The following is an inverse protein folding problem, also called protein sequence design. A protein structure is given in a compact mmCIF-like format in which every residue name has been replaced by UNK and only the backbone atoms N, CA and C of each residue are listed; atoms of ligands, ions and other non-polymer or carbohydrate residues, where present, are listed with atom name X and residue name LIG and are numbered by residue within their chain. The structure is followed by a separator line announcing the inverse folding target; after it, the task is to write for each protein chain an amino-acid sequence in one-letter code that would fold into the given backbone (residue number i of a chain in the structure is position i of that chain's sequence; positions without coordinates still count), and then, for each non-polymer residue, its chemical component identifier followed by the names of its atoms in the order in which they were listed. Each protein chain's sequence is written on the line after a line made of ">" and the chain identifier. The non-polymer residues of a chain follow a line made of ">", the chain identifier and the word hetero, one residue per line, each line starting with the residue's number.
data_IF_883327628590
#
_entry.id   IF_883327628590
#
_cell.length_a   1.000
_cell.length_b   1.000
_cell.length_c   1.000
_cell.angle_alpha   90.00
_cell.angle_beta   90.00
_cell.angle_gamma   90.00
#
_symmetry.space_group_name_H-M   'P 1'
#
loop_
_entity.id
_entity.type
_entity.pdbx_description
1 polymer ?
#
# COMPACT_ATOMS: atom_id res chain seq x y z
N UNK A 1 -17.57 29.59 7.31
CA UNK A 1 -16.97 28.16 7.93
C UNK A 1 -18.13 27.14 7.28
N UNK A 2 -17.28 26.30 6.20
CA UNK A 2 -18.18 25.61 5.89
C UNK A 2 -17.69 24.37 6.22
N UNK A 3 -19.17 23.34 7.04
CA UNK A 3 -19.04 22.07 7.48
C UNK A 3 -18.68 21.21 6.39
N UNK A 4 -16.95 20.37 6.39
CA UNK A 4 -17.08 19.50 5.50
C UNK A 4 -17.91 18.29 5.86
N UNK A 5 -18.72 18.21 4.98
CA UNK A 5 -19.84 17.21 5.34
C UNK A 5 -18.89 15.99 5.62
N UNK A 6 -19.01 14.96 6.37
CA UNK A 6 -18.42 13.77 6.84
C UNK A 6 -18.42 12.57 5.91
N UNK A 7 -17.64 12.27 5.54
CA UNK A 7 -17.36 10.83 4.46
C UNK A 7 -18.55 9.87 5.24
N UNK A 8 -18.62 9.37 6.12
CA UNK A 8 -19.72 8.77 7.00
C UNK A 8 -21.00 9.53 6.38
N UNK A 9 -21.38 9.60 5.80
CA UNK A 9 -22.80 9.85 5.11
C UNK A 9 -23.43 8.76 4.75
N UNK A 10 -23.68 7.53 5.61
CA UNK A 10 -24.58 6.63 4.79
C UNK A 10 -26.01 7.02 4.67
N UNK A 11 -26.59 6.35 3.93
CA UNK A 11 -27.97 6.36 3.93
C UNK A 11 -28.88 5.91 4.72
N UNK A 12 -29.65 5.58 5.43
CA UNK A 12 -30.83 5.07 6.41
C UNK A 12 -30.72 3.58 5.40
N UNK A 13 -30.32 3.48 4.41
CA UNK A 13 -30.88 2.11 3.97
C UNK A 13 -29.26 1.21 3.53
N UNK A 14 -28.99 0.47 3.13
CA UNK A 14 -28.29 -0.62 3.35
C UNK A 14 -27.42 0.36 1.68
N UNK A 15 -26.29 0.10 1.57
CA UNK A 15 -25.35 0.38 0.43
C UNK A 15 -24.97 -0.75 -0.32
N UNK A 16 -25.34 -0.95 -1.98
CA UNK A 16 -24.78 -2.67 -2.10
C UNK A 16 -23.29 -2.55 -2.40
N UNK A 17 -22.55 -3.31 -2.03
CA UNK A 17 -21.26 -4.21 -2.05
C UNK A 17 -20.46 -3.77 -3.41
N UNK A 18 -21.29 -3.83 -4.30
CA UNK A 18 -21.05 -3.76 -5.21
C UNK A 18 -21.00 -2.31 -6.27
N UNK A 19 -21.33 -1.02 -5.22
CA UNK A 19 -21.24 0.17 -5.65
C UNK A 19 -20.04 0.55 -5.59
N UNK A 20 -19.06 -0.15 -6.12
CA UNK A 20 -17.62 0.66 -5.86
C UNK A 20 -17.30 2.00 -6.52
N UNK A 21 -18.27 2.95 -7.29
CA UNK A 21 -18.60 4.30 -7.51
C UNK A 21 -18.57 5.03 -6.25
N UNK A 22 -19.25 4.45 -4.74
CA UNK A 22 -19.31 4.89 -3.81
C UNK A 22 -18.53 4.65 -2.56
N UNK A 23 -18.22 3.78 -2.85
CA UNK A 23 -16.75 3.12 -1.65
C UNK A 23 -15.58 3.59 -2.72
N UNK A 24 -15.40 4.10 -3.59
CA UNK A 24 -14.09 4.32 -3.89
C UNK A 24 -13.77 6.09 -3.45
N UNK A 25 -14.89 6.19 -3.08
CA UNK A 25 -14.70 7.90 -2.25
C UNK A 25 -13.93 8.17 -0.72
N UNK A 26 -13.75 7.00 -0.80
CA UNK A 26 -12.68 6.51 0.79
C UNK A 26 -11.24 6.58 0.29
N UNK A 27 -10.97 6.27 -0.21
CA UNK A 27 -9.60 6.20 -0.29
C UNK A 27 -9.00 6.29 -2.21
N UNK A 28 -10.09 6.69 -2.93
CA UNK A 28 -9.49 7.10 -4.59
C UNK A 28 -8.88 8.93 -4.46
N UNK A 29 -9.15 8.79 -3.43
CA UNK A 29 -8.43 10.63 -3.43
C UNK A 29 -7.30 10.33 -2.94
N UNK A 30 -6.17 10.77 -3.73
CA UNK A 30 -4.51 10.69 -3.69
C UNK A 30 -4.27 12.41 -2.97
N UNK A 31 -4.78 12.89 -2.51
CA UNK A 31 -4.55 13.86 -1.43
C UNK A 31 -4.50 13.93 0.01
N UNK A 32 -5.19 12.77 0.40
CA UNK A 32 -5.67 12.36 1.42
C UNK A 32 -4.14 12.19 2.42
N UNK A 33 -4.88 13.13 3.49
CA UNK A 33 -3.59 12.91 4.57
C UNK A 33 -4.46 12.12 5.80
N UNK A 34 -3.58 12.16 6.68
CA UNK A 34 -4.40 11.23 8.30
C UNK A 34 -5.12 12.36 8.88
N UNK A 35 -4.74 13.56 8.35
CA UNK A 35 -5.52 14.36 9.59
C UNK A 35 -6.94 14.72 8.77
N UNK A 36 -7.04 14.52 7.03
CA UNK A 36 -8.02 14.60 6.48
C UNK A 36 -9.31 13.70 7.03
N UNK A 37 -8.59 11.94 6.53
CA UNK A 37 -9.35 11.33 7.34
C UNK A 37 -10.15 11.36 8.79
N UNK A 38 -9.36 12.00 9.83
CA UNK A 38 -9.56 11.96 11.30
C UNK A 38 -10.67 13.14 11.18
N UNK A 39 -10.57 14.47 10.21
CA UNK A 39 -11.40 14.92 10.38
C UNK A 39 -12.82 14.54 9.69
N UNK A 40 -12.55 14.34 8.45
CA UNK A 40 -13.67 13.46 7.78
C UNK A 40 -14.36 12.33 8.08
N UNK A 41 -14.03 11.72 9.73
CA UNK A 41 -14.22 10.49 10.10
C UNK A 41 -14.28 10.87 11.24
N UNK A 42 -15.13 10.94 12.06
CA UNK A 42 -15.54 11.99 13.30
C UNK A 42 -15.79 10.22 14.30
N UNK A 43 -15.30 10.73 15.50
CA UNK A 43 -15.62 9.21 16.48
C UNK A 43 -17.01 9.06 16.76
N UNK A 44 -17.58 10.37 16.84
CA UNK A 44 -19.07 10.33 17.01
C UNK A 44 -20.04 9.40 16.23
N UNK A 45 -19.60 10.03 14.57
CA UNK A 45 -20.28 9.06 13.59
C UNK A 45 -20.01 8.16 13.49
N UNK A 46 -18.54 7.47 13.86
CA UNK A 46 -18.03 6.07 13.42
C UNK A 46 -18.92 5.13 14.83
N UNK A 47 -19.40 6.00 16.33
CA UNK A 47 -20.31 5.32 16.96
C UNK A 47 -21.83 4.87 16.72
N UNK A 48 -22.29 6.84 15.97
CA UNK A 48 -23.71 6.74 15.17
C UNK A 48 -23.68 5.34 14.29
N UNK A 49 -22.87 5.51 13.22
CA UNK A 49 -22.81 4.36 11.82
C UNK A 49 -23.14 2.87 12.77
N UNK A 50 -22.23 2.71 13.34
CA UNK A 50 -22.27 1.21 14.18
C UNK A 50 -23.76 1.16 14.83
N UNK A 51 -24.52 1.87 15.37
CA UNK A 51 -25.51 1.26 16.22
C UNK A 51 -26.58 1.54 15.19
N UNK A 52 -26.62 2.84 14.07
CA UNK A 52 -27.61 3.02 12.96
C UNK A 52 -27.93 2.38 11.71
N UNK A 53 -26.64 1.52 11.26
CA UNK A 53 -26.07 0.94 10.01
C UNK A 53 -25.15 0.31 10.44
N UNK A 54 -25.29 -0.69 11.01
CA UNK A 54 -23.92 -2.00 11.30
C UNK A 54 -23.72 -2.40 9.92
N UNK A 55 -24.63 -2.93 9.37
CA UNK A 55 -24.55 -3.44 7.91
C UNK A 55 -23.42 -2.81 6.95
N UNK A 56 -23.86 -1.12 6.84
CA UNK A 56 -22.88 -0.67 6.14
C UNK A 56 -21.24 0.12 6.89
N UNK A 57 -21.69 -0.26 7.59
CA UNK A 57 -20.15 -0.38 8.66
C UNK A 57 -19.41 -1.41 8.54
N UNK A 58 -19.60 -2.49 8.30
CA UNK A 58 -19.05 -3.85 8.13
C UNK A 58 -18.76 -3.76 6.38
N UNK A 59 -19.91 -3.41 5.20
CA UNK A 59 -19.15 -3.66 4.52
C UNK A 59 -18.17 -2.16 3.95
N UNK A 60 -17.95 -1.34 4.88
CA UNK A 60 -17.02 -0.12 4.58
C UNK A 60 -15.28 -1.29 4.98
N UNK A 61 -15.78 -1.78 6.00
CA UNK A 61 -14.49 -2.65 6.57
C UNK A 61 -14.02 -3.76 5.67
N UNK A 62 -14.98 -4.45 5.13
CA UNK A 62 -14.75 -5.53 3.73
C UNK A 62 -14.06 -4.76 2.84
N UNK A 63 -14.48 -3.87 2.25
CA UNK A 63 -14.30 -3.11 1.38
C UNK A 63 -12.99 -2.61 1.24
N UNK A 64 -12.27 -1.74 2.67
CA UNK A 64 -11.01 -1.33 2.79
C UNK A 64 -10.15 -2.42 3.17
N UNK A 65 -10.81 -3.47 3.68
CA UNK A 65 -9.99 -4.96 3.89
C UNK A 65 -9.56 -5.40 2.18
N UNK A 66 -10.12 -5.69 1.46
CA UNK A 66 -10.26 -5.82 0.18
C UNK A 66 -9.35 -5.01 -0.63
N UNK A 67 -9.39 -3.87 -0.55
CA UNK A 67 -8.14 -3.12 -1.54
C UNK A 67 -6.36 -3.52 -0.57
N UNK A 68 -6.79 -3.37 0.64
CA UNK A 68 -5.48 -4.06 1.75
C UNK A 68 -4.60 -5.45 1.01
N UNK A 69 -5.45 -6.45 0.05
CA UNK A 69 -5.26 -7.73 0.00
C UNK A 69 -5.24 -8.04 -1.64
N UNK A 70 -5.47 -6.62 -2.45
CA UNK A 70 -5.35 -6.31 -3.71
C UNK A 70 -3.99 -5.59 -3.84
N UNK A 71 -3.46 -4.48 -2.44
CA UNK A 71 -2.64 -4.18 -2.82
C UNK A 71 -1.21 -5.34 -2.62
N UNK A 72 -1.54 -5.90 -1.63
CA UNK A 72 -0.40 -7.07 -1.18
C UNK A 72 -0.23 -7.90 -1.95
N UNK A 73 -1.18 -8.30 -2.71
CA UNK A 73 -1.42 -9.16 -4.29
C UNK A 73 -0.74 -8.95 -5.01
N UNK A 74 -0.56 -7.85 -5.68
CA UNK A 74 -0.17 -6.76 -6.55
C UNK A 74 1.81 -5.96 -6.23
N UNK A 75 1.80 -6.19 -5.12
CA UNK A 75 2.88 -5.98 -4.70
C UNK A 75 3.48 -4.25 -4.66
N UNK A 76 2.14 -3.56 -4.55
CA UNK A 76 2.12 -2.18 -4.88
C UNK A 76 3.16 -1.63 -5.99
N UNK A 77 2.69 -2.15 -6.95
CA UNK A 77 3.53 -1.04 -8.02
C UNK A 77 3.41 0.20 -9.08
N UNK A 78 1.87 0.64 -8.84
CA UNK A 78 1.76 1.80 -8.63
C UNK A 78 1.68 2.57 -8.14
N UNK A 79 2.01 4.28 -7.93
CA UNK A 79 1.57 5.03 -7.02
C UNK A 79 0.20 5.29 -6.75
N UNK A 80 -0.59 5.43 -7.17
CA UNK A 80 -2.22 5.60 -7.50
C UNK A 80 -2.66 3.65 -6.50
N UNK A 81 -2.04 2.31 -6.19
CA UNK A 81 -1.92 1.71 -5.57
C UNK A 81 -1.41 1.71 -4.01
N UNK A 82 -0.16 2.18 -4.33
CA UNK A 82 0.33 2.52 -2.88
C UNK A 82 -0.67 3.91 -1.81
N UNK A 83 -1.44 4.98 -2.40
CA UNK A 83 -1.52 5.55 -1.98
C UNK A 83 -3.36 5.17 -1.59
N UNK A 84 -3.97 4.17 -2.30
CA UNK A 84 -5.30 3.39 -1.95
C UNK A 84 -4.93 2.79 -0.61
N UNK A 85 -4.13 1.62 -0.43
CA UNK A 85 -3.36 1.29 0.52
C UNK A 85 -3.31 1.75 1.47
N UNK A 86 -2.46 3.30 1.47
CA UNK A 86 -2.05 3.89 2.81
C UNK A 86 -3.32 4.40 3.53
N UNK A 87 -4.55 5.26 2.20
CA UNK A 87 -5.84 5.77 2.71
C UNK A 87 -6.78 4.24 3.61
N UNK A 88 -7.43 3.22 2.88
CA UNK A 88 -7.54 2.23 3.75
C UNK A 88 -7.13 1.85 4.89
N UNK A 89 -5.58 1.77 5.00
CA UNK A 89 -4.56 2.26 6.18
C UNK A 89 -4.99 2.74 7.37
N UNK A 90 -5.10 4.28 6.94
CA UNK A 90 -5.69 5.29 7.67
C UNK A 90 -6.85 5.29 8.24
N UNK A 91 -8.11 4.57 7.45
CA UNK A 91 -9.68 4.44 7.67
C UNK A 91 -9.56 3.53 8.82
N UNK A 92 -8.55 2.13 7.82
CA UNK A 92 -9.15 0.97 9.41
C UNK A 92 -7.98 1.66 11.03
N UNK A 93 -7.36 1.63 10.22
CA UNK A 93 -6.69 2.58 12.13
C UNK A 93 -7.70 3.23 13.08
N UNK A 94 -8.89 4.31 12.01
CA UNK A 94 -9.41 5.34 12.45
C UNK A 94 -10.95 4.81 12.89
N UNK A 95 -11.49 3.18 12.21
CA UNK A 95 -12.54 2.98 12.18
C UNK A 95 -12.64 1.82 12.97
N UNK A 96 -11.27 1.12 13.61
CA UNK A 96 -11.02 -0.60 14.46
C UNK A 96 -11.69 -0.22 15.76
N UNK A 97 -10.86 0.84 16.27
CA UNK A 97 -10.78 1.03 17.53
C UNK A 97 -12.44 1.73 18.50
N UNK A 98 -13.35 2.29 17.54
CA UNK A 98 -14.40 2.23 17.81
C UNK A 98 -15.74 0.97 17.42
N UNK A 99 -15.40 0.04 16.30
CA UNK A 99 -16.27 -0.87 16.04
C UNK A 99 -15.53 -1.43 17.24
N UNK A 100 -14.78 -1.81 17.79
CA UNK A 100 -14.46 -2.97 19.03
C UNK A 100 -14.72 -2.40 20.41
N UNK A 101 -15.35 -1.39 20.66
CA UNK A 101 -15.95 -1.01 21.79
C UNK A 101 -17.67 -1.95 22.33
N UNK A 102 -17.76 -2.58 20.97
CA UNK A 102 -18.69 -3.02 21.23
C UNK A 102 -18.40 -4.96 20.87
N UNK A 103 -18.59 -5.42 21.91
CA UNK A 103 -17.89 -6.97 21.96
C UNK A 103 -18.75 -7.46 20.87
N UNK A 104 -20.04 -7.29 20.03
CA UNK A 104 -20.53 -8.26 19.74
C UNK A 104 -20.00 -8.50 17.89
N UNK A 105 -19.35 -6.92 17.96
CA UNK A 105 -18.91 -6.90 16.47
C UNK A 105 -17.63 -7.84 15.98
N UNK A 106 -17.08 -8.39 17.53
CA UNK A 106 -16.35 -9.72 17.68
C UNK A 106 -16.56 -10.86 16.71
N UNK A 107 -17.76 -11.41 16.39
CA UNK A 107 -18.51 -12.54 15.91
C UNK A 107 -17.78 -11.54 14.44
N UNK A 108 -18.35 -10.66 13.87
CA UNK A 108 -18.73 -10.22 12.18
C UNK A 108 -16.85 -10.13 12.46
N UNK A 109 -15.88 -9.47 12.87
CA UNK A 109 -14.80 -10.18 12.28
C UNK A 109 -13.98 -11.34 12.05
N UNK A 110 -14.21 -11.91 13.25
CA UNK A 110 -13.52 -13.38 13.13
C UNK A 110 -14.20 -14.54 12.65
N UNK A 111 -15.62 -13.85 11.98
CA UNK A 111 -16.41 -14.89 11.09
C UNK A 111 -16.64 -15.35 9.66
N UNK A 112 -16.64 -15.70 8.93
CA UNK A 112 -16.30 -16.07 7.53
C UNK A 112 -17.59 -15.42 7.30
N UNK A 113 -17.12 -14.85 5.87
CA UNK A 113 -18.33 -13.71 5.13
C UNK A 113 -18.80 -14.82 3.91
N UNK A 114 -20.24 -14.87 4.28
CA UNK A 114 -20.22 -16.06 2.75
C UNK A 114 -20.35 -15.39 1.44
N UNK A 115 -19.79 -16.03 0.45
CA UNK A 115 -19.54 -15.40 -0.75
C UNK A 115 -18.60 -14.04 -0.61
N UNK A 116 -17.28 -14.17 0.36
CA UNK A 116 -16.02 -13.55 -0.08
C UNK A 116 -15.02 -14.94 -0.04
N UNK A 117 -15.57 -16.21 -0.33
CA UNK A 117 -14.90 -16.63 -1.19
C UNK A 117 -14.95 -16.19 -2.73
N UNK A 118 -13.65 -15.80 -3.10
CA UNK A 118 -13.12 -15.19 -5.10
C UNK A 118 -14.35 -15.98 -5.75
N UNK A 119 -15.12 -14.36 -6.32
CA UNK A 119 -15.77 -14.82 -7.12
C UNK A 119 -15.68 -15.86 -8.53
N UNK A 120 -16.53 -17.00 -8.24
CA UNK A 120 -16.47 -18.24 -9.44
C UNK A 120 -16.66 -19.54 -8.21
N UNK A 121 -17.76 -20.26 -8.52
CA UNK A 121 -18.15 -21.90 -8.84
C UNK A 121 -17.76 -22.26 -7.12
N UNK A 122 -19.09 -22.87 -6.21
CA UNK A 122 -19.09 -24.30 -5.43
C UNK A 122 -19.54 -23.68 -3.94
N UNK A 123 -20.24 -24.25 -3.65
CA UNK A 123 -21.43 -24.40 -2.15
C UNK A 123 -20.18 -25.07 -1.52
N UNK A 124 -19.11 -25.55 -2.41
CA UNK A 124 -18.07 -26.18 -1.05
C UNK A 124 -16.95 -25.14 -0.88
N UNK A 125 -16.52 -23.97 -1.15
CA UNK A 125 -15.49 -23.16 -0.81
C UNK A 125 -16.19 -21.85 0.08
N UNK A 126 -17.28 -22.16 0.60
CA UNK A 126 -17.48 -20.91 1.87
C UNK A 126 -16.91 -21.62 3.25
N UNK A 127 -16.92 -23.07 3.13
CA UNK A 127 -16.03 -23.77 4.02
C UNK A 127 -15.03 -23.20 4.78
N UNK A 128 -14.02 -22.98 3.46
CA UNK A 128 -13.15 -22.32 3.67
C UNK A 128 -12.69 -20.78 3.43
N UNK A 129 -13.91 -19.97 3.64
CA UNK A 129 -13.78 -18.56 3.44
C UNK A 129 -12.91 -17.74 4.41
N UNK A 130 -12.15 -17.21 4.08
CA UNK A 130 -11.36 -17.03 5.51
C UNK A 130 -11.85 -15.86 6.30
N UNK A 131 -11.55 -15.83 7.01
CA UNK A 131 -12.09 -14.45 8.35
C UNK A 131 -11.78 -13.40 7.81
N UNK A 132 -12.44 -12.39 8.46
CA UNK A 132 -12.21 -10.90 7.95
C UNK A 132 -10.69 -10.34 8.41
N UNK A 133 -10.69 -10.79 9.75
CA UNK A 133 -9.43 -10.67 10.52
C UNK A 133 -8.25 -11.08 10.50
N UNK A 134 -8.08 -12.32 9.73
CA UNK A 134 -7.11 -13.02 9.17
C UNK A 134 -7.02 -12.65 7.93
N UNK A 135 -7.44 -12.09 7.10
CA UNK A 135 -7.55 -11.16 5.91
C UNK A 135 -6.70 -10.07 5.63
N UNK A 136 -7.51 -9.63 7.03
CA UNK A 136 -6.51 -8.12 7.56
C UNK A 136 -4.81 -8.13 7.59
N UNK A 137 -4.51 -9.31 8.68
CA UNK A 137 -3.64 -9.66 9.57
C UNK A 137 -2.64 -9.88 8.43
N UNK A 138 -3.09 -11.10 7.91
CA UNK A 138 -2.09 -11.37 6.44
C UNK A 138 -1.21 -10.04 5.67
N UNK A 139 -2.52 -9.25 4.94
CA UNK A 139 -2.30 -8.16 4.15
C UNK A 139 -1.50 -7.34 5.10
N UNK A 140 -1.70 -7.27 5.76
CA UNK A 140 -0.82 -6.24 6.62
C UNK A 140 0.18 -6.18 6.69
N UNK A 141 0.53 -7.72 7.42
CA UNK A 141 1.83 -8.62 7.44
C UNK A 141 2.69 -8.38 6.06
N UNK A 142 2.02 -8.52 4.71
CA UNK A 142 2.99 -8.50 3.38
C UNK A 142 3.09 -7.29 3.42
N UNK A 143 1.99 -6.09 3.67
CA UNK A 143 2.50 -4.92 3.10
C UNK A 143 3.52 -4.16 4.07
N UNK A 144 4.12 -4.82 5.36
CA UNK A 144 5.05 -4.03 6.07
C UNK A 144 6.00 -4.27 5.44
N UNK A 145 6.27 -5.45 4.92
CA UNK A 145 7.67 -6.15 3.95
C UNK A 145 7.80 -5.58 2.44
N UNK A 146 6.53 -4.85 1.89
CA UNK A 146 6.79 -4.97 0.53
C UNK A 146 7.99 -4.27 -0.45
N UNK A 147 8.89 -4.53 -0.96
CA UNK A 147 9.75 -3.95 -1.55
C UNK A 147 9.10 -2.73 -2.10
N UNK A 148 9.73 -2.02 -2.30
CA UNK A 148 9.47 -0.51 -2.57
C UNK A 148 8.02 0.44 -2.47
N UNK A 149 7.82 -0.32 -1.52
CA UNK A 149 6.54 0.52 -0.27
C UNK A 149 6.98 0.89 0.90
N UNK A 150 7.20 -0.41 1.71
CA UNK A 150 7.30 -0.09 3.19
C UNK A 150 8.70 -0.12 3.00
N UNK A 151 9.46 -1.22 2.54
CA UNK A 151 10.95 -1.42 2.94
C UNK A 151 11.70 -1.23 1.03
N UNK A 152 13.28 -0.95 1.41
CA UNK A 152 13.59 -0.18 0.13
C UNK A 152 14.47 -1.35 -0.49
N UNK A 153 14.28 -2.21 -1.70
CA UNK A 153 14.81 -2.92 -2.46
C UNK A 153 16.20 -2.80 -3.03
N UNK A 154 17.38 -3.65 -2.19
CA UNK A 154 18.23 -3.37 -2.61
C UNK A 154 18.93 -3.86 -3.74
N UNK A 155 18.72 -3.24 -5.31
CA UNK A 155 18.87 -3.56 -6.32
C UNK A 155 20.42 -3.35 -6.19
N UNK A 156 21.35 -4.34 -5.91
CA UNK A 156 22.43 -4.33 -6.50
C UNK A 156 22.51 -3.63 -7.89
N UNK A 157 23.33 -2.73 -8.07
CA UNK A 157 23.62 -1.42 -9.24
C UNK A 157 24.66 -3.12 -10.09
N UNK A 158 24.01 -3.63 -11.17
CA UNK A 158 24.81 -3.98 -11.94
C UNK A 158 25.14 -2.75 -12.33
N UNK A 159 26.68 -2.42 -12.11
CA UNK A 159 28.09 -1.69 -12.98
C UNK A 159 28.35 -2.16 -14.41
N UNK A 160 27.25 -1.95 -15.13
CA UNK A 160 27.61 -2.04 -16.95
C UNK A 160 28.62 -1.82 -16.34
N UNK A 161 30.11 -3.08 -16.23
CA UNK A 161 30.88 -2.42 -16.83
C UNK A 161 31.26 -2.70 -18.50
N UNK A 162 31.76 -1.65 -19.40
CA UNK A 162 31.98 -0.72 -20.39
C UNK A 162 32.81 -1.42 -20.63
N UNK A 163 32.85 -2.40 -21.86
CA UNK A 163 33.99 -3.10 -23.26
C UNK A 163 34.65 -2.09 -23.13
N UNK A 164 35.52 -2.23 -22.56
CA UNK A 164 37.47 -1.93 -22.94
C UNK A 164 37.43 -2.00 -24.21
N UNK A 165 37.36 -0.89 -25.06
CA UNK A 165 37.60 -0.65 -26.50
C UNK A 165 39.40 -0.99 -26.59
N UNK A 166 39.70 -2.20 -27.21
CA UNK A 166 41.02 -2.41 -27.81
C UNK A 166 41.17 -1.39 -28.91
N UNK A 167 42.07 -1.00 -28.48
CA UNK A 167 42.95 -0.20 -29.81
C UNK A 167 44.50 -1.22 -29.89
N UNK A 168 44.26 -0.84 -31.78
CA UNK A 168 45.34 -1.67 -32.41
C UNK A 168 46.90 -1.09 -32.28
N UNK A 169 47.48 -1.61 -31.49
CA UNK A 169 49.05 -0.89 -31.63
C UNK A 169 49.33 -1.55 -33.41
N UNK A 170 49.57 -0.61 -34.35
CA UNK A 170 50.63 -0.70 -35.52
C UNK A 170 51.83 0.44 -35.40
N UNK A 171 52.99 -0.50 -35.15
CA UNK A 171 54.23 0.24 -35.14
C UNK A 171 55.15 1.42 -36.19
N UNK A 172 55.86 1.67 -35.95
CA UNK A 172 57.61 2.14 -36.08
C UNK A 172 57.29 3.36 -37.09
N UNK A 173 58.35 4.23 -36.69
CA UNK A 173 58.65 5.34 -37.09
C UNK A 173 60.25 6.04 -36.34
N UNK A 174 61.47 5.73 -36.82
CA UNK A 174 62.45 6.02 -35.89
C UNK A 174 63.01 7.21 -36.29
N UNK A 175 64.10 7.84 -35.09
CA UNK A 175 64.39 8.63 -35.56
C UNK A 175 65.24 9.85 -33.95
N UNK A 176 66.20 10.41 -34.27
CA UNK A 176 66.72 10.25 -33.26
C UNK A 176 66.94 11.76 -32.57
N UNK A 177 66.93 12.21 -31.03
CA UNK A 177 67.32 13.45 -30.51
C UNK A 177 67.81 13.81 -28.89
N UNK A 178 69.00 13.39 -29.15
CA UNK A 178 70.19 13.50 -27.75
C UNK A 178 69.69 14.15 -27.13
N UNK A 179 69.23 14.16 -25.86
CA UNK A 179 69.10 15.69 -24.25
C UNK A 179 69.29 14.58 -23.33
N UNK A 180 70.27 14.39 -22.57
CA UNK A 180 70.73 13.82 -21.65
C UNK A 180 70.77 15.70 -20.59
N UNK A 181 69.98 15.85 -19.60
CA UNK A 181 70.54 16.06 -17.96
C UNK A 181 69.89 16.26 -17.16
N UNK A 182 69.91 15.25 -15.67
CA UNK A 182 69.80 15.54 -14.70
C UNK A 182 68.61 15.56 -13.81
N UNK A 183 68.41 14.49 -13.13
CA UNK A 183 67.51 14.87 -12.02
C UNK A 183 68.51 15.51 -10.64
N UNK A 184 68.25 16.41 -10.12
CA UNK A 184 67.36 15.29 -8.60
C UNK A 184 66.42 16.16 -7.32
N UNK A 185 65.62 15.33 -7.26
CA UNK A 185 65.46 15.13 -5.71
C UNK A 185 64.18 16.26 -5.13
N UNK A 186 63.54 15.53 -4.23
CA UNK A 186 62.87 16.76 -2.88
C UNK A 186 61.59 17.26 -3.26
N UNK A 187 60.70 17.03 -2.35
CA UNK A 187 60.14 16.16 -1.27
C UNK A 187 58.47 16.44 -0.79
N UNK A 188 58.34 15.64 0.51
CA UNK A 188 56.83 15.32 0.86
C UNK A 188 56.65 16.95 1.74
N UNK A 189 55.46 17.46 1.66
CA UNK A 189 54.30 17.93 2.95
C UNK A 189 53.01 18.28 1.77
#
# INVERSE_FOLDING_TARGET
>A
MGSADSKLNFRKAPVEATDDAFWDQFWADTATSVQDVFALVPAAEIRAVREESPSNLATLCYKAVEKLVQGAESGCHSEKEKQIVLNCSRLLTRVLPYIFEDPDWRGFFWSTVPGAGRGGQGEDDDENARPLAESLLLAIADLLFCPDFTVQSHRRSTVVRAPQSSTPQTGEGSGPGLGLVEVPWGGAL
#
